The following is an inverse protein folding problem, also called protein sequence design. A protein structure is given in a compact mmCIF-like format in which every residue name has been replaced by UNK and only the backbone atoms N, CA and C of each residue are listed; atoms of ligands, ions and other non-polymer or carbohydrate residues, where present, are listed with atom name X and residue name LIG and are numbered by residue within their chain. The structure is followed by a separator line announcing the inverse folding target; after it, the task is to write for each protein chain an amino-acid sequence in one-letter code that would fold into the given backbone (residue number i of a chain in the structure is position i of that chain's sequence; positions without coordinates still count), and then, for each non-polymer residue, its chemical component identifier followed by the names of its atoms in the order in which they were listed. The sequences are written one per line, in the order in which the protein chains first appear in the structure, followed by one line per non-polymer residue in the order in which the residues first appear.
data_IF_018840146986
#
_entry.id   IF_018840146986
#
_cell.length_a   1.000
_cell.length_b   1.000
_cell.length_c   1.000
_cell.angle_alpha   90.00
_cell.angle_beta   90.00
_cell.angle_gamma   90.00
#
_symmetry.space_group_name_H-M   'P 1'
#
loop_
_entity.id
_entity.type
_entity.pdbx_description
1 polymer ?
#
# COMPACT_ATOMS: atom_id res chain seq x y z
N UNK A 1 -1.17 -1.88 45.57
CA UNK A 1 -0.59 -2.19 44.42
C UNK A 1 -1.05 -1.88 43.62
N UNK A 2 -0.35 -0.81 42.52
CA UNK A 2 -0.56 0.16 41.27
C UNK A 2 -0.96 -0.61 40.36
N UNK A 3 -2.04 0.02 39.72
CA UNK A 3 -3.25 -1.04 39.00
C UNK A 3 -2.38 0.19 37.12
N UNK A 4 -1.33 -0.85 36.89
CA UNK A 4 -0.97 0.24 35.88
C UNK A 4 -2.17 -0.54 34.69
N UNK A 5 -2.41 0.17 33.52
CA UNK A 5 -3.46 -0.25 32.13
C UNK A 5 -2.39 -1.07 31.36
N UNK A 6 -3.33 -2.62 31.26
CA UNK A 6 -2.76 -3.74 30.71
C UNK A 6 -2.94 -3.81 28.95
N UNK A 7 -4.06 -2.53 28.42
CA UNK A 7 -3.89 -2.44 26.82
C UNK A 7 -3.91 -0.82 26.74
N UNK A 8 -3.98 -1.10 25.22
CA UNK A 8 -3.89 0.20 24.40
C UNK A 8 -5.28 1.03 24.49
N UNK A 9 -6.48 0.28 24.63
CA UNK A 9 -7.37 1.00 25.02
C UNK A 9 -7.79 1.77 26.33
N UNK A 10 -6.80 1.16 27.40
CA UNK A 10 -7.21 1.32 29.00
C UNK A 10 -6.59 2.75 28.74
N UNK A 11 -5.40 2.63 28.68
CA UNK A 11 -4.33 3.67 28.41
C UNK A 11 -5.22 5.64 27.14
N UNK A 12 -5.51 4.57 25.99
CA UNK A 12 -6.62 5.58 25.33
C UNK A 12 -8.07 6.28 26.19
N UNK A 13 -8.83 5.69 27.11
CA UNK A 13 -9.49 5.79 27.70
C UNK A 13 -9.15 6.22 29.39
N UNK A 14 -7.96 6.34 30.09
CA UNK A 14 -7.54 6.62 31.02
C UNK A 14 -6.89 8.05 30.24
N UNK A 15 -6.23 8.36 29.13
CA UNK A 15 -6.39 9.85 28.64
C UNK A 15 -7.24 10.29 28.21
N UNK A 16 -8.38 9.85 27.84
CA UNK A 16 -9.54 10.97 27.70
C UNK A 16 -10.49 11.48 28.60
N UNK A 17 -10.29 10.45 29.98
CA UNK A 17 -10.55 10.54 31.08
C UNK A 17 -10.05 11.69 32.38
N UNK A 18 -8.38 11.90 31.83
CA UNK A 18 -7.73 13.06 32.02
C UNK A 18 -7.92 14.08 31.78
N UNK A 19 -7.96 14.12 30.28
CA UNK A 19 -8.45 15.59 29.32
C UNK A 19 -9.67 16.17 29.72
N UNK A 20 -10.64 14.97 30.06
CA UNK A 20 -12.05 15.79 30.26
C UNK A 20 -12.04 16.69 31.68
N UNK A 21 -11.27 16.69 32.25
CA UNK A 21 -11.34 17.48 33.43
C UNK A 21 -12.42 17.52 34.72
N UNK A 22 -12.70 16.35 35.50
CA UNK A 22 -12.77 16.86 36.81
C UNK A 22 -12.00 17.06 37.71
N UNK A 23 -12.11 18.80 38.59
CA UNK A 23 -11.47 18.44 39.43
C UNK A 23 -11.28 17.09 40.76
N UNK A 24 -11.65 16.36 40.89
CA UNK A 24 -11.55 15.23 41.04
C UNK A 24 -10.54 14.38 40.73
N UNK A 25 -9.78 14.84 39.47
CA UNK A 25 -9.10 13.63 39.32
C UNK A 25 -7.27 14.40 39.53
N UNK A 26 -7.94 15.84 39.83
CA UNK A 26 -6.36 16.19 40.55
C UNK A 26 -5.27 15.38 41.01
N UNK A 27 -6.21 14.79 42.17
CA UNK A 27 -6.10 14.32 43.30
C UNK A 27 -5.90 12.83 43.05
N UNK A 28 -6.31 12.30 41.87
CA UNK A 28 -5.94 10.99 41.55
C UNK A 28 -4.29 11.20 41.01
N UNK A 29 -4.15 12.04 40.15
CA UNK A 29 -3.37 12.28 39.52
C UNK A 29 -1.86 12.58 40.20
N UNK A 30 -2.03 13.14 41.35
CA UNK A 30 -1.03 13.34 42.38
C UNK A 30 -0.75 12.62 42.68
N UNK A 31 -1.63 11.50 43.30
CA UNK A 31 -1.32 10.02 43.97
C UNK A 31 -0.19 9.01 43.19
N UNK A 32 -0.62 9.33 41.50
CA UNK A 32 0.47 8.53 41.49
C UNK A 32 1.79 9.02 40.88
N UNK A 33 2.11 10.02 41.38
CA UNK A 33 3.58 11.41 40.83
C UNK A 33 3.24 11.66 39.39
N UNK A 34 2.15 12.19 39.04
CA UNK A 34 2.39 12.27 37.49
C UNK A 34 1.93 13.72 37.24
N UNK A 35 3.02 14.69 36.63
CA UNK A 35 2.65 15.96 36.54
C UNK A 35 1.64 16.06 35.10
N UNK A 36 0.10 16.43 35.00
CA UNK A 36 -0.49 17.30 34.35
C UNK A 36 0.36 17.19 32.99
N UNK A 37 0.90 18.26 33.23
CA UNK A 37 2.09 19.05 31.84
C UNK A 37 2.61 18.13 31.52
N UNK A 38 3.53 16.65 31.76
CA UNK A 38 4.02 15.61 30.55
C UNK A 38 3.36 14.58 30.30
N UNK A 39 1.98 14.34 30.92
CA UNK A 39 1.34 14.02 30.39
C UNK A 39 0.60 14.32 28.73
N UNK A 40 0.12 15.21 28.98
CA UNK A 40 -0.37 16.65 27.69
C UNK A 40 0.55 16.45 26.52
N UNK A 41 1.91 16.57 27.02
CA UNK A 41 2.79 16.65 26.13
C UNK A 41 3.15 15.30 25.70
N UNK A 42 3.11 14.31 26.05
CA UNK A 42 3.03 13.09 25.99
C UNK A 42 2.26 12.56 25.14
N UNK A 43 0.64 12.50 25.25
CA UNK A 43 -0.35 12.97 24.37
C UNK A 43 -0.27 13.56 23.05
N UNK A 44 0.05 14.70 23.24
CA UNK A 44 0.77 15.41 21.64
C UNK A 44 1.33 15.03 20.94
N UNK A 45 2.87 14.36 21.58
CA UNK A 45 3.52 13.75 21.07
C UNK A 45 3.20 12.50 20.09
N UNK A 46 2.06 11.65 21.15
CA UNK A 46 1.96 10.53 20.33
C UNK A 46 0.42 11.08 19.11
N UNK A 47 -0.23 12.03 19.29
CA UNK A 47 -0.74 13.02 18.45
C UNK A 47 -0.09 12.79 16.75
N UNK A 48 0.75 13.67 17.22
CA UNK A 48 1.92 14.31 16.03
C UNK A 48 2.20 12.85 15.46
N UNK A 49 2.36 11.69 16.21
CA UNK A 49 3.18 10.94 15.40
C UNK A 49 2.54 9.94 14.91
N UNK A 50 1.44 9.74 15.12
CA UNK A 50 -0.06 9.50 14.66
C UNK A 50 -0.48 9.20 13.16
N UNK A 51 -0.54 11.15 13.45
CA UNK A 51 -1.01 12.19 12.49
C UNK A 51 0.43 11.84 10.90
N UNK A 52 1.68 12.08 11.50
CA UNK A 52 2.27 11.21 10.47
C UNK A 52 2.67 9.85 9.97
N UNK A 53 2.20 9.21 10.60
CA UNK A 53 1.90 7.40 10.42
C UNK A 53 0.84 7.78 9.08
N UNK A 54 0.06 7.92 9.49
CA UNK A 54 -1.40 8.32 8.29
C UNK A 54 -0.59 8.74 7.02
N UNK A 55 -0.13 10.05 7.08
CA UNK A 55 0.29 10.33 5.92
C UNK A 55 1.22 9.50 5.44
N UNK A 56 2.06 8.82 6.24
CA UNK A 56 2.87 7.80 5.71
C UNK A 56 2.32 6.69 4.76
N UNK A 57 1.32 6.25 5.58
CA UNK A 57 0.35 4.87 4.84
C UNK A 57 -0.30 5.83 3.66
N UNK A 58 -0.91 6.93 3.74
CA UNK A 58 -1.57 7.53 2.43
C UNK A 58 -0.36 7.42 1.54
N UNK A 59 0.85 8.12 1.92
CA UNK A 59 1.90 8.54 0.28
C UNK A 59 2.06 7.12 -0.38
N UNK A 60 2.20 5.75 0.82
CA UNK A 60 2.94 4.57 0.02
C UNK A 60 1.48 4.03 -0.57
N UNK A 61 0.58 4.31 -0.16
CA UNK A 61 -0.69 3.60 -1.15
C UNK A 61 -0.87 4.25 -2.11
N UNK A 62 -0.88 5.80 -2.69
CA UNK A 62 -0.12 6.52 -3.72
C UNK A 62 0.52 6.35 -4.72
N UNK A 63 1.68 5.81 -3.99
CA UNK A 63 2.84 5.38 -4.84
C UNK A 63 2.77 4.21 -5.56
N UNK A 64 2.06 3.39 -4.60
CA UNK A 64 1.45 1.76 -5.02
C UNK A 64 0.39 1.94 -6.81
N UNK A 65 -0.02 2.44 -6.45
CA UNK A 65 -0.96 3.25 -7.63
C UNK A 65 -0.41 3.69 -8.98
N UNK A 66 0.41 4.66 -8.41
CA UNK A 66 1.26 4.95 -9.26
C UNK A 66 2.52 4.47 -10.14
N UNK A 67 2.68 3.68 -9.24
CA UNK A 67 3.25 3.00 -9.91
C UNK A 67 2.88 1.55 -10.72
N UNK A 68 1.44 0.69 -10.18
CA UNK A 68 0.60 0.07 -11.12
C UNK A 68 0.24 0.80 -12.28
N UNK A 69 -0.28 2.01 -12.45
CA UNK A 69 -0.38 2.49 -13.77
C UNK A 69 0.74 2.77 -14.60
N UNK A 70 2.35 3.03 -13.74
CA UNK A 70 3.19 3.54 -14.84
C UNK A 70 3.00 1.53 -15.35
N UNK A 71 3.56 0.70 -14.94
CA UNK A 71 3.63 -0.46 -15.40
C UNK A 71 2.24 -1.00 -16.85
N UNK A 72 1.33 -0.33 -16.17
CA UNK A 72 0.59 -0.58 -17.31
C UNK A 72 0.53 0.27 -18.50
N UNK A 73 1.11 1.22 -18.50
CA UNK A 73 1.43 2.18 -19.70
C UNK A 73 2.44 1.41 -20.11
N UNK A 74 3.64 1.27 -19.62
CA UNK A 74 4.58 0.49 -20.23
C UNK A 74 4.31 -0.75 -21.03
N UNK A 75 3.72 -1.57 -20.33
CA UNK A 75 2.86 -3.16 -20.91
C UNK A 75 1.92 -3.04 -22.13
N UNK A 76 1.92 -1.08 -22.13
CA UNK A 76 0.54 -0.71 -23.81
C UNK A 76 1.51 -0.41 -24.76
N UNK A 77 3.04 0.08 -24.29
CA UNK A 77 3.87 0.76 -24.98
C UNK A 77 4.42 -0.12 -25.33
N UNK A 78 5.25 -1.66 -24.87
CA UNK A 78 6.23 -2.79 -25.18
C UNK A 78 5.25 -3.16 -26.40
N UNK A 79 3.37 -3.40 -26.06
CA UNK A 79 2.78 -4.34 -26.80
C UNK A 79 2.76 -3.52 -28.40
N UNK A 80 2.07 -2.31 -28.27
CA UNK A 80 2.18 -1.36 -29.99
C UNK A 80 3.96 -1.60 -30.09
N UNK A 81 5.10 -1.69 -29.57
CA UNK A 81 6.13 -1.99 -30.38
C UNK A 81 6.54 -3.75 -30.79
N UNK A 82 6.08 -3.97 -29.94
CA UNK A 82 6.10 -5.93 -30.63
C UNK A 82 4.95 -5.95 -31.49
N UNK A 83 3.97 -5.25 -32.05
CA UNK A 83 2.94 -5.03 -32.87
C UNK A 83 3.44 -4.65 -34.27
N UNK A 84 4.57 -3.35 -34.18
CA UNK A 84 5.06 -2.66 -35.30
C UNK A 84 6.22 -3.77 -35.76
N UNK A 85 6.97 -4.23 -34.46
CA UNK A 85 7.79 -5.08 -35.12
C UNK A 85 7.48 -6.32 -35.99
N UNK A 86 6.90 -6.92 -35.76
CA UNK A 86 5.70 -7.75 -36.11
C UNK A 86 5.29 -7.68 -37.63
N UNK A 87 4.40 -6.45 -37.55
CA UNK A 87 4.28 -6.01 -39.17
C UNK A 87 5.62 -5.85 -39.82
N UNK A 88 6.44 -5.13 -39.64
CA UNK A 88 7.66 -4.74 -40.40
C UNK A 88 8.19 -6.28 -40.68
N UNK A 89 8.67 -6.86 -39.75
CA UNK A 89 9.44 -8.53 -39.90
C UNK A 89 8.71 -9.35 -39.72
N UNK A 90 6.90 -9.93 -39.54
CA UNK A 90 6.66 -10.76 -39.88
C UNK A 90 6.68 -11.72 -38.51
N UNK A 91 5.41 -12.00 -38.05
CA UNK A 91 5.37 -12.89 -36.84
C UNK A 91 5.75 -13.32 -36.19
N UNK A 92 6.88 -14.44 -37.53
CA UNK A 92 7.96 -15.56 -37.11
C UNK A 92 8.91 -15.50 -37.89
N UNK A 93 9.31 -13.74 -38.11
CA UNK A 93 10.49 -13.31 -38.53
C UNK A 93 11.84 -13.38 -37.61
N UNK A 94 12.56 -14.25 -37.89
CA UNK A 94 14.24 -14.24 -37.30
C UNK A 94 14.38 -13.04 -36.93
N UNK A 95 14.59 -11.74 -36.94
CA UNK A 95 14.73 -10.34 -36.70
C UNK A 95 14.17 -9.99 -35.82
N UNK A 96 12.84 -10.63 -35.38
CA UNK A 96 12.39 -10.62 -33.98
C UNK A 96 13.46 -10.92 -32.70
N UNK A 97 14.28 -12.06 -33.06
CA UNK A 97 14.91 -12.54 -31.72
C UNK A 97 16.16 -11.10 -31.53
N UNK A 98 16.71 -10.29 -32.02
CA UNK A 98 17.30 -9.24 -32.49
C UNK A 98 16.90 -8.43 -31.56
N UNK A 99 16.03 -8.15 -31.38
CA UNK A 99 15.09 -7.26 -30.70
C UNK A 99 14.42 -7.86 -29.09
N UNK A 100 14.26 -9.11 -28.53
CA UNK A 100 14.42 -10.28 -27.53
C UNK A 100 13.25 -10.37 -27.79
N UNK A 101 12.14 -10.73 -29.01
CA UNK A 101 10.99 -11.03 -29.29
C UNK A 101 10.92 -12.32 -29.86
N UNK A 102 10.39 -13.23 -29.08
CA UNK A 102 10.37 -14.62 -29.20
C UNK A 102 9.38 -14.88 -30.45
N UNK A 103 9.89 -15.62 -31.83
CA UNK A 103 9.14 -15.82 -32.94
C UNK A 103 7.42 -16.78 -32.04
N UNK A 104 6.50 -16.07 -33.02
CA UNK A 104 5.24 -16.83 -32.64
C UNK A 104 5.42 -18.49 -33.20
N UNK A 105 5.20 -19.36 -32.42
CA UNK A 105 5.03 -20.52 -33.29
C UNK A 105 3.34 -20.60 -33.92
N UNK A 106 3.80 -20.83 -35.13
CA UNK A 106 2.76 -20.99 -36.08
C UNK A 106 1.41 -22.64 -35.33
N UNK A 107 1.05 -22.19 -35.09
CA UNK A 107 -0.19 -23.71 -34.58
C UNK A 107 -1.53 -22.90 -36.00
N UNK A 108 -1.06 -23.94 -37.01
CA UNK A 108 -2.84 -23.85 -37.98
C UNK A 108 -3.33 -24.42 -37.01
N UNK A 109 -4.68 -23.64 -37.07
CA UNK A 109 -5.87 -24.28 -36.65
C UNK A 109 -5.98 -25.54 -36.77
N UNK A 110 -6.32 -26.66 -36.86
CA UNK A 110 -6.88 -27.64 -37.07
C UNK A 110 -8.26 -27.46 -37.57
N UNK A 111 -8.24 -27.53 -39.02
CA UNK A 111 -9.43 -27.48 -39.88
C UNK A 111 -10.64 -28.32 -39.69
N UNK A 112 -12.06 -28.24 -39.51
CA UNK A 112 -12.93 -28.79 -39.61
C UNK A 112 -13.09 -30.58 -39.60
N UNK A 113 -12.97 -31.72 -38.52
CA UNK A 113 -12.72 -32.62 -38.71
C UNK A 113 -13.56 -33.18 -39.98
N UNK A 114 -13.35 -33.24 -41.12
CA UNK A 114 -14.12 -34.02 -41.94
C UNK A 114 -14.61 -35.72 -41.74
N UNK A 115 -15.36 -36.14 -40.99
CA UNK A 115 -15.94 -37.08 -40.63
C UNK A 115 -15.91 -37.89 -42.32
N UNK A 116 -14.98 -38.63 -42.70
CA UNK A 116 -15.14 -39.74 -43.75
C UNK A 116 -16.26 -40.89 -43.77
N UNK A 117 -17.10 -40.81 -44.51
CA UNK A 117 -17.58 -41.81 -44.86
C UNK A 117 -17.45 -43.22 -44.30
#
# INVERSE_FOLDING_TARGET
MRRYPSSTADFSEGAKLLVKGGEANKAEIAKWGLIPADLQKLLDGYQAANSEQERAKAALQQSTIDWQDTKKALKEEMARWVSTLEGNYGKTGEKLQEFGIAPRSFHPKKGPRVKKP
#
